data_IF_907836755090
#
_entry.id   IF_907836755090
#
_cell.length_a   1.000
_cell.length_b   1.000
_cell.length_c   1.000
_cell.angle_alpha   90.00
_cell.angle_beta   90.00
_cell.angle_gamma   90.00
#
_symmetry.space_group_name_H-M   'P 1'
#
loop_
_entity.id
_entity.type
_entity.pdbx_description
1 polymer ?
#
# COMPACT_ATOMS: atom_id res chain seq x y z
N UNK A 1 16.61 18.05 7.43
CA UNK A 1 16.58 16.90 7.42
C UNK A 1 16.24 16.43 6.29
N UNK A 2 16.95 15.01 6.03
CA UNK A 2 16.62 14.17 4.73
C UNK A 2 15.15 13.64 4.81
N UNK A 3 14.51 13.14 4.01
CA UNK A 3 13.99 12.71 3.20
C UNK A 3 14.00 11.24 3.04
N UNK A 4 13.15 10.38 3.85
CA UNK A 4 13.23 9.03 3.37
C UNK A 4 13.54 8.67 2.66
N UNK A 5 14.82 7.42 1.53
CA UNK A 5 14.90 6.91 0.88
C UNK A 5 13.37 6.57 0.25
N UNK A 6 12.73 5.84 0.79
CA UNK A 6 11.72 5.35 0.51
C UNK A 6 10.45 6.38 -0.51
N UNK A 7 10.97 7.15 -0.04
CA UNK A 7 9.64 8.64 -0.47
C UNK A 7 10.74 9.60 -1.29
N UNK A 8 11.96 8.81 -1.50
CA UNK A 8 12.63 10.16 -2.82
C UNK A 8 12.60 8.55 -4.06
N UNK A 9 12.97 7.46 -4.04
CA UNK A 9 12.92 6.50 -4.83
C UNK A 9 11.26 6.00 -5.19
N UNK A 10 10.48 6.09 -4.92
CA UNK A 10 9.22 5.99 -5.02
C UNK A 10 8.76 6.73 -6.30
N UNK A 11 8.07 6.00 -7.61
CA UNK A 11 7.23 6.68 -8.44
C UNK A 11 6.25 6.68 -8.86
N UNK A 12 5.10 6.95 -9.68
CA UNK A 12 4.19 6.47 -10.16
C UNK A 12 3.72 5.61 -11.97
N UNK A 13 4.24 4.23 -11.30
CA UNK A 13 4.75 3.23 -12.58
C UNK A 13 3.06 3.21 -13.44
N UNK A 14 3.96 3.37 -14.45
CA UNK A 14 3.08 3.55 -15.67
C UNK A 14 2.86 2.29 -16.60
N UNK A 15 3.32 1.45 -16.33
CA UNK A 15 2.97 -0.09 -17.09
C UNK A 15 3.88 -1.32 -15.74
N UNK A 16 3.35 -2.29 -15.11
CA UNK A 16 3.75 -3.29 -14.57
C UNK A 16 3.81 -4.75 -15.26
N UNK A 17 5.15 -5.11 -15.02
CA UNK A 17 5.39 -6.73 -15.70
C UNK A 17 4.36 -7.85 -15.51
N UNK A 18 3.50 -8.28 -16.22
CA UNK A 18 2.27 -9.18 -16.40
C UNK A 18 2.93 -10.55 -15.81
N UNK A 19 3.74 -11.15 -16.23
CA UNK A 19 5.05 -12.27 -15.60
C UNK A 19 5.22 -11.97 -14.00
N UNK A 20 5.15 -11.26 -13.27
CA UNK A 20 5.64 -10.77 -11.89
C UNK A 20 4.33 -10.70 -11.11
N UNK A 21 4.43 -11.80 -10.02
CA UNK A 21 2.98 -11.96 -9.14
C UNK A 21 3.84 -11.77 -8.02
N UNK A 22 2.91 -10.67 -6.83
CA UNK A 22 3.09 -10.42 -5.77
C UNK A 22 3.16 -11.45 -4.74
N UNK A 23 4.07 -11.64 -3.96
CA UNK A 23 3.64 -12.35 -2.68
C UNK A 23 2.60 -12.58 -1.81
N UNK A 24 2.13 -13.40 -1.43
CA UNK A 24 0.45 -13.38 -0.28
C UNK A 24 1.54 -12.25 0.67
N UNK A 25 2.17 -12.57 1.37
CA UNK A 25 2.49 -12.20 2.53
C UNK A 25 2.79 -10.71 2.47
N UNK A 26 3.59 -10.00 1.22
CA UNK A 26 3.52 -8.68 0.98
C UNK A 26 1.64 -8.40 0.98
N UNK A 27 0.83 -9.01 0.17
CA UNK A 27 -0.47 -8.58 0.38
C UNK A 27 -0.54 -8.00 1.73
N UNK A 28 -0.77 -9.20 1.98
CA UNK A 28 -1.14 -9.16 3.61
C UNK A 28 -0.73 -7.84 4.58
N UNK A 29 0.36 -7.32 4.41
CA UNK A 29 1.18 -6.73 4.97
C UNK A 29 0.61 -5.15 4.59
N UNK A 30 0.22 -5.28 3.02
CA UNK A 30 -0.49 -3.89 2.31
C UNK A 30 -1.75 -4.16 3.42
N UNK A 31 -2.26 -4.51 3.24
CA UNK A 31 -4.15 -5.18 3.74
C UNK A 31 -3.93 -4.53 5.39
N UNK A 32 -3.22 -5.26 5.96
CA UNK A 32 -2.90 -4.67 7.46
C UNK A 32 -2.02 -3.36 7.77
N UNK A 33 -1.70 -2.53 7.00
CA UNK A 33 -1.40 -1.33 6.58
C UNK A 33 -2.79 -0.03 6.58
N UNK A 34 -3.37 -0.64 5.69
CA UNK A 34 -4.49 -0.22 5.19
C UNK A 34 -5.71 -0.12 6.16
N UNK A 35 -5.83 -1.34 7.07
CA UNK A 35 -6.18 -1.58 8.27
C UNK A 35 -6.28 -0.15 9.15
N UNK A 36 -4.93 -0.07 9.31
CA UNK A 36 -4.46 0.41 10.48
C UNK A 36 -4.76 1.99 10.37
N UNK A 37 -4.55 2.36 8.98
CA UNK A 37 -5.18 3.84 8.89
C UNK A 37 -5.79 4.49 9.65
N UNK A 38 -5.86 5.71 10.29
CA UNK A 38 -6.36 6.73 11.20
C UNK A 38 -7.28 7.04 10.10
N UNK A 39 -8.58 7.52 10.61
CA UNK A 39 -10.16 8.05 10.20
C UNK A 39 -10.59 8.94 11.44
N UNK A 40 -10.64 9.73 10.95
CA UNK A 40 -11.51 10.91 11.72
C UNK A 40 -12.40 10.06 12.81
N UNK A 41 -12.53 10.09 14.12
CA UNK A 41 -14.13 9.71 15.04
C UNK A 41 -13.52 8.17 14.21
N UNK A 42 -12.52 7.18 14.52
CA UNK A 42 -12.35 5.81 14.18
C UNK A 42 -13.62 5.64 13.23
N UNK A 43 -14.15 6.43 12.22
CA UNK A 43 -15.64 5.69 11.83
C UNK A 43 -14.94 4.46 10.16
N UNK A 44 -13.69 4.94 9.57
CA UNK A 44 -12.88 3.83 9.03
C UNK A 44 -13.92 3.44 7.44
N UNK A 45 -14.87 4.55 7.08
CA UNK A 45 -15.70 4.64 6.07
C UNK A 45 -15.25 3.90 4.83
N UNK A 46 -14.14 3.12 4.84
CA UNK A 46 -13.68 2.53 3.68
C UNK A 46 -13.87 0.96 3.47
N UNK A 47 -13.76 0.34 2.17
CA UNK A 47 -13.77 -1.28 1.83
C UNK A 47 -12.85 -1.29 0.84
N UNK A 48 -11.75 -2.28 1.07
CA UNK A 48 -10.75 -2.78 0.52
C UNK A 48 -10.97 -4.10 -0.33
N UNK A 49 -10.76 -4.22 -1.59
CA UNK A 49 -10.66 -5.03 -2.34
C UNK A 49 -9.37 -5.46 -3.36
N UNK A 50 -9.31 -6.99 -2.95
CA UNK A 50 -7.84 -7.65 -3.55
C UNK A 50 -8.50 -8.49 -4.57
N UNK A 51 -7.74 -8.98 -5.12
CA UNK A 51 -7.83 -9.70 -6.56
C UNK A 51 -6.91 -10.59 -6.54
#
# INVERSE_FOLDING_TARGET
>A
MPIMDVLATRWSTRSFDPDQDIPKDKLVAVAEAARWAPSTNNNQPWRYIFF
#
